data_IF_184931401479
#
_entry.id   IF_184931401479
#
_cell.length_a   1.000
_cell.length_b   1.000
_cell.length_c   1.000
_cell.angle_alpha   90.00
_cell.angle_beta   90.00
_cell.angle_gamma   90.00
#
_symmetry.space_group_name_H-M   'P 1'
#
loop_
_entity.id
_entity.type
_entity.pdbx_description
1 polymer ?
#
# COMPACT_ATOMS: atom_id res chain seq x y z
N UNK A 1 -1.17 11.47 -6.67
CA UNK A 1 -0.37 11.51 -6.25
C UNK A 1 0.41 10.01 -5.59
N UNK A 2 2.05 9.62 -5.95
CA UNK A 2 2.61 8.40 -5.45
C UNK A 2 3.59 8.67 -5.13
N UNK A 3 4.68 8.19 -4.07
CA UNK A 3 5.38 8.23 -3.43
C UNK A 3 6.17 6.55 -3.81
N UNK A 4 7.43 6.53 -4.05
CA UNK A 4 8.14 4.97 -4.11
C UNK A 4 9.02 5.57 -2.54
N UNK A 5 8.90 3.85 -2.15
CA UNK A 5 9.89 4.10 -0.97
C UNK A 5 10.38 4.78 -0.31
N UNK A 6 8.97 5.36 0.34
CA UNK A 6 8.84 6.40 1.29
C UNK A 6 8.74 5.64 2.93
N UNK A 7 9.32 6.29 3.93
CA UNK A 7 9.46 5.94 4.93
C UNK A 7 8.25 6.89 5.81
N UNK A 8 7.37 5.96 6.55
CA UNK A 8 6.55 6.79 7.31
C UNK A 8 6.80 6.08 8.98
N UNK A 9 6.70 7.00 9.83
CA UNK A 9 6.49 6.39 11.60
C UNK A 9 4.80 6.00 11.32
N UNK A 10 4.68 5.04 12.25
CA UNK A 10 2.98 4.43 12.84
C UNK A 10 3.04 3.58 14.30
N UNK A 11 2.21 4.04 14.75
CA UNK A 11 2.55 3.46 16.38
C UNK A 11 2.52 2.25 16.58
N UNK A 12 3.31 1.43 17.65
CA UNK A 12 3.02 0.47 17.83
C UNK A 12 1.79 -0.03 19.04
N UNK A 13 1.57 -1.02 19.43
CA UNK A 13 0.71 -1.15 20.12
C UNK A 13 0.98 -1.40 22.07
N UNK A 14 1.95 -1.53 21.94
CA UNK A 14 3.12 -1.80 22.86
C UNK A 14 3.44 -0.27 23.31
N UNK A 15 2.95 1.14 22.37
CA UNK A 15 3.80 2.29 22.57
C UNK A 15 5.38 2.20 21.82
N UNK A 16 5.45 3.18 21.65
CA UNK A 16 6.52 3.95 20.64
C UNK A 16 6.02 3.78 19.15
N UNK A 17 7.12 4.35 18.30
CA UNK A 17 6.61 4.10 17.00
C UNK A 17 7.63 3.90 16.19
N UNK A 18 7.18 2.87 15.18
CA UNK A 18 7.99 2.14 14.14
C UNK A 18 8.02 2.43 12.51
N UNK A 19 9.08 2.81 11.88
CA UNK A 19 9.24 3.22 10.56
C UNK A 19 9.08 1.77 10.14
N UNK A 20 7.95 2.00 8.77
CA UNK A 20 7.40 1.68 7.81
C UNK A 20 7.39 1.91 6.09
N UNK A 21 7.90 1.21 5.37
CA UNK A 21 8.05 1.20 3.96
C UNK A 21 7.81 0.76 3.12
N UNK A 22 6.40 1.05 2.95
CA UNK A 22 6.32 0.73 1.29
C UNK A 22 6.30 1.22 0.40
N UNK A 23 6.71 0.20 -0.68
CA UNK A 23 6.77 0.12 -1.66
C UNK A 23 6.56 1.66 -2.69
N UNK A 24 5.30 1.02 -2.92
CA UNK A 24 4.42 2.42 -3.53
C UNK A 24 3.20 3.38 -2.28
N UNK A 25 3.69 4.03 -2.26
CA UNK A 25 2.16 4.87 -1.54
C UNK A 25 1.72 5.99 -2.21
N UNK A 26 0.42 6.17 -2.35
CA UNK A 26 -0.38 6.36 -3.69
C UNK A 26 -2.03 7.12 -2.41
N UNK A 27 -1.95 8.41 -3.52
CA UNK A 27 -3.46 9.06 -2.87
C UNK A 27 -4.05 9.58 -4.18
N UNK A 28 -5.21 9.49 -3.91
CA UNK A 28 -6.11 10.69 -5.06
C UNK A 28 -5.62 11.72 -4.96
N UNK A 29 -5.82 12.50 -6.05
CA UNK A 29 -5.60 13.80 -6.40
C UNK A 29 -7.09 14.53 -5.91
N UNK A 30 -6.71 14.79 -4.67
CA UNK A 30 -7.58 15.54 -3.93
C UNK A 30 -7.78 16.50 -2.72
N UNK A 31 -8.33 17.23 -2.52
CA UNK A 31 -8.21 18.37 -1.46
C UNK A 31 -9.52 17.75 -0.51
N UNK A 32 -10.51 17.01 -0.92
CA UNK A 32 -11.48 16.51 -0.49
C UNK A 32 -11.00 14.98 0.51
N UNK A 33 -10.98 15.25 1.87
CA UNK A 33 -10.56 14.25 2.85
C UNK A 33 -11.59 12.92 2.35
N UNK A 34 -12.47 13.35 2.18
CA UNK A 34 -13.42 11.79 2.46
C UNK A 34 -13.11 10.98 0.69
N UNK A 35 -11.97 11.56 0.04
CA UNK A 35 -11.97 11.42 -0.95
C UNK A 35 -10.69 10.82 -1.21
N UNK A 36 -9.94 10.97 -0.55
CA UNK A 36 -8.28 10.62 -0.35
C UNK A 36 -7.71 9.53 -1.04
N UNK A 37 -8.34 8.34 -0.69
CA UNK A 37 -8.53 7.17 -0.85
C UNK A 37 -6.86 6.56 -0.81
N UNK A 38 -6.31 6.36 -0.12
CA UNK A 38 -4.90 5.95 0.74
C UNK A 38 -4.86 4.77 0.10
N UNK A 39 -3.42 4.01 -0.97
CA UNK A 39 -3.56 2.84 -1.19
C UNK A 39 -1.77 2.86 -0.78
N UNK A 40 -1.85 1.37 -0.18
CA UNK A 40 -0.12 0.88 -0.30
C UNK A 40 0.22 -0.14 -1.45
N UNK A 41 1.09 -0.48 -2.73
CA UNK A 41 0.67 -1.22 -3.05
C UNK A 41 2.80 -1.78 -3.14
N UNK A 42 2.34 -3.52 -2.50
CA UNK A 42 3.53 -4.26 -1.82
C UNK A 42 3.92 -5.13 -3.18
N UNK A 43 5.06 -4.64 -4.07
CA UNK A 43 4.95 -4.89 -5.31
C UNK A 43 6.17 -6.35 -5.09
N UNK A 44 5.81 -7.58 -5.79
CA UNK A 44 5.87 -8.98 -5.38
C UNK A 44 6.86 -9.13 -7.08
N UNK A 45 8.06 -9.05 -7.12
CA UNK A 45 9.17 -10.19 -7.78
C UNK A 45 9.48 -11.37 -8.30
N UNK A 46 9.00 -11.73 -6.66
CA UNK A 46 9.08 -13.42 -7.14
C UNK A 46 8.16 -14.25 -5.84
N UNK A 47 7.84 -15.53 -6.23
CA UNK A 47 6.94 -16.14 -5.07
C UNK A 47 7.78 -16.41 -3.42
N UNK A 48 9.09 -16.77 -3.89
CA UNK A 48 9.74 -16.36 -2.12
C UNK A 48 9.52 -15.23 -1.74
N UNK A 49 9.48 -14.27 -1.95
CA UNK A 49 9.44 -12.83 -1.67
C UNK A 49 7.85 -12.88 -1.44
N UNK A 50 7.10 -13.01 -1.92
CA UNK A 50 5.37 -12.96 -1.76
C UNK A 50 5.40 -14.18 -0.47
N UNK A 51 5.84 -15.29 0.02
CA UNK A 51 5.39 -15.71 0.80
C UNK A 51 6.48 -15.12 2.62
N UNK A 52 7.18 -14.83 2.01
CA UNK A 52 8.35 -13.97 2.81
C UNK A 52 7.26 -12.78 3.83
N UNK A 53 6.35 -11.90 2.69
CA UNK A 53 6.12 -11.05 3.53
C UNK A 53 4.55 -11.37 3.93
N UNK A 54 3.89 -12.55 3.21
CA UNK A 54 2.32 -12.99 4.03
C UNK A 54 2.87 -13.53 5.70
N UNK A 55 3.82 -14.34 5.71
CA UNK A 55 4.40 -14.52 7.44
C UNK A 55 5.08 -13.44 8.18
N UNK A 56 4.64 -11.74 7.87
CA UNK A 56 5.03 -10.74 8.60
C UNK A 56 3.73 -10.24 9.05
N UNK A 57 2.77 -10.91 9.28
CA UNK A 57 1.51 -9.82 9.86
C UNK A 57 1.31 -8.85 9.94
N UNK A 58 2.77 -8.22 10.86
CA UNK A 58 2.58 -6.98 11.96
C UNK A 58 2.87 -5.96 10.82
N UNK A 59 3.96 -5.93 9.71
CA UNK A 59 4.37 -5.39 8.45
C UNK A 59 3.08 -4.88 7.97
N UNK A 60 2.34 -5.84 7.82
CA UNK A 60 0.52 -5.59 7.02
C UNK A 60 0.00 -4.73 8.13
N UNK A 61 -0.10 -5.14 9.02
CA UNK A 61 -0.45 -3.82 10.25
C UNK A 61 -0.20 -2.81 10.29
N UNK A 62 1.21 -2.69 10.15
CA UNK A 62 1.54 -1.07 10.54
C UNK A 62 0.99 -0.10 8.91
N UNK A 63 0.59 -0.86 7.79
CA UNK A 63 -0.13 -0.34 6.93
C UNK A 63 -1.28 0.26 6.94
N UNK A 64 -1.77 -0.90 7.50
CA UNK A 64 -3.25 -0.67 7.83
C UNK A 64 -3.47 0.43 8.74
N UNK A 65 -2.33 0.68 9.19
CA UNK A 65 -2.65 1.81 10.13
C UNK A 65 -2.73 3.65 9.13
N UNK A 66 -2.06 3.34 7.88
CA UNK A 66 -1.76 5.09 7.20
C UNK A 66 -2.22 4.45 5.37
N UNK A 67 -2.98 3.39 5.25
CA UNK A 67 -3.90 2.90 3.96
C UNK A 67 -5.09 2.29 4.11
N UNK A 68 -6.09 2.15 3.52
CA UNK A 68 -7.33 2.24 3.09
C UNK A 68 -7.57 1.19 2.69
N UNK A 69 -6.74 0.19 1.71
CA UNK A 69 -6.67 -0.25 0.66
C UNK A 69 -5.18 -0.83 0.78
N UNK A 70 -4.71 -2.55 0.93
CA UNK A 70 -3.40 -2.72 0.29
C UNK A 70 -3.68 -3.54 -0.68
N UNK A 71 -2.74 -3.89 -1.84
CA UNK A 71 -2.43 -4.83 -2.33
C UNK A 71 -1.13 -5.09 -2.72
N UNK A 72 -1.09 -6.14 -3.30
CA UNK A 72 0.32 -6.94 -3.78
C UNK A 72 0.08 -7.17 -5.59
N UNK A 73 1.32 -6.24 -5.75
CA UNK A 73 1.34 -5.89 -7.36
C UNK A 73 1.94 -7.40 -7.71
N UNK A 74 1.66 -8.25 -9.12
CA UNK A 74 2.87 -9.46 -9.51
C UNK A 74 2.70 -9.35 -10.69
N UNK A 75 3.32 -10.19 -11.53
CA UNK A 75 3.26 -10.95 -12.45
C UNK A 75 2.21 -11.92 -12.78
N UNK A 76 1.25 -12.08 -13.88
CA UNK A 76 0.25 -12.90 -13.87
C UNK A 76 0.90 -14.49 -13.41
N UNK A 77 0.13 -15.03 -12.93
CA UNK A 77 0.35 -16.17 -12.70
C UNK A 77 1.65 -16.12 -11.17
N UNK A 78 2.13 -15.94 -10.82
CA UNK A 78 2.97 -15.43 -9.53
C UNK A 78 2.52 -15.73 -8.49
N UNK A 79 1.23 -15.35 -8.42
CA UNK A 79 0.25 -15.39 -6.94
C UNK A 79 -1.10 -15.85 -6.96
N UNK A 80 -1.52 -16.63 -6.42
CA UNK A 80 -2.81 -17.42 -6.18
C UNK A 80 -3.41 -16.36 -5.12
N UNK A 81 -4.64 -15.53 -5.58
CA UNK A 81 -5.64 -15.34 -5.11
C UNK A 81 -5.92 -15.65 -3.60
N UNK A 82 -5.94 -16.83 -3.44
CA UNK A 82 -5.79 -17.50 -1.75
C UNK A 82 -4.64 -17.27 -1.24
N UNK A 83 -3.13 -17.18 -1.57
CA UNK A 83 -2.33 -17.12 -0.92
C UNK A 83 -2.42 -15.74 -0.58
N UNK A 84 -3.00 -14.49 -1.17
CA UNK A 84 -3.21 -13.32 -0.65
C UNK A 84 -3.76 -13.29 0.61
N UNK A 85 -3.08 -12.78 1.79
CA UNK A 85 -3.74 -12.18 2.68
C UNK A 85 -5.27 -11.53 2.65
N UNK A 86 -6.29 -12.23 4.29
CA UNK A 86 -7.53 -11.85 3.91
C UNK A 86 -7.44 -9.82 4.01
N UNK A 87 -8.69 -9.21 3.63
CA UNK A 87 -9.00 -8.01 3.41
C UNK A 87 -7.50 -7.24 1.90
N UNK A 88 -6.53 -8.06 1.52
CA UNK A 88 -5.77 -7.63 1.28
C UNK A 88 -5.99 -7.59 -0.50
N UNK A 89 -5.73 -6.98 -1.51
CA UNK A 89 -6.34 -7.06 -3.01
C UNK A 89 -5.11 -7.42 -3.54
N UNK A 90 -4.97 -7.79 -4.81
CA UNK A 90 -4.02 -8.52 -5.63
C UNK A 90 -4.00 -8.07 -7.04
N UNK A 91 -3.53 -7.42 -7.61
CA UNK A 91 -3.38 -6.61 -8.78
C UNK A 91 -2.03 -7.58 -9.41
N UNK A 92 -2.92 -8.30 -10.80
CA UNK A 92 -1.46 -8.49 -11.64
C UNK A 92 -1.32 -8.06 -12.85
N UNK A 93 -0.14 -8.24 -13.27
CA UNK A 93 0.56 -7.79 -14.50
C UNK A 93 -0.08 -8.61 -15.41
N UNK A 94 -0.85 -8.37 -16.81
CA UNK A 94 -1.02 -9.42 -17.40
C UNK A 94 -0.02 -8.83 -18.90
N UNK A 95 0.54 -7.58 -19.22
CA UNK A 95 0.98 -6.91 -19.84
C UNK A 95 2.13 -6.05 -19.67
N UNK A 96 2.95 -5.49 -20.20
CA UNK A 96 3.77 -4.50 -19.33
C UNK A 96 2.46 -3.18 -19.19
N UNK A 97 3.04 -2.76 -17.86
CA UNK A 97 2.23 -1.73 -17.29
C UNK A 97 0.54 -1.57 -17.53
N UNK A 98 0.41 -3.07 -17.77
CA UNK A 98 -1.22 -3.53 -17.61
C UNK A 98 -1.51 -4.44 -16.99
N UNK A 99 -2.43 -3.49 -16.24
CA UNK A 99 -2.76 -4.53 -14.37
C UNK A 99 -4.31 -4.60 -14.11
N UNK A 100 -4.46 -5.77 -14.28
CA UNK A 100 -5.38 -6.28 -13.64
C UNK A 100 -5.84 -6.95 -11.93
N UNK A 101 -7.18 -6.68 -11.55
CA UNK A 101 -7.66 -6.51 -9.99
C UNK A 101 -8.34 -8.24 -10.25
N UNK A 102 -7.13 -9.43 -9.68
CA UNK A 102 -7.54 -11.00 -9.75
C UNK A 102 -7.95 -11.18 -8.20
N UNK A 103 -8.15 -10.21 -7.24
CA UNK A 103 -8.60 -10.24 -5.91
C UNK A 103 -8.91 -8.26 -5.41
N UNK A 104 -9.93 -8.38 -5.03
CA UNK A 104 -10.71 -7.25 -4.95
C UNK A 104 -9.92 -6.99 -2.95
N UNK A 105 -9.73 -6.04 -2.49
CA UNK A 105 -8.84 -5.78 -0.96
C UNK A 105 -10.42 -5.31 -0.88
N UNK A 106 -10.82 -5.05 0.56
CA UNK A 106 -11.78 -4.77 1.57
C UNK A 106 -10.81 -3.45 2.08
N UNK A 107 -11.85 -2.66 1.80
CA UNK A 107 -11.13 -0.89 2.10
C UNK A 107 -11.93 -0.83 3.71
N UNK A 108 -10.76 -0.32 4.48
CA UNK A 108 -11.31 0.36 5.56
C UNK A 108 -10.70 1.78 5.26
N UNK A 109 -11.70 2.45 6.41
CA UNK A 109 -11.46 4.00 6.54
C UNK A 109 -9.84 4.06 7.72
N UNK A 110 -9.16 5.26 7.39
CA UNK A 110 -7.79 5.82 7.56
C UNK A 110 -7.86 7.44 7.79
N UNK A 111 -7.37 7.91 8.97
CA UNK A 111 -7.02 8.86 9.00
C UNK A 111 -5.69 9.11 9.43
N UNK A 112 -5.24 10.46 8.40
CA UNK A 112 -3.69 10.52 8.34
C UNK A 112 -3.09 11.54 9.46
N UNK A 113 -2.50 11.25 10.27
CA UNK A 113 -2.11 12.18 11.31
C UNK A 113 -1.24 13.41 10.70
N UNK A 114 -1.29 14.85 11.41
CA UNK A 114 -0.46 16.02 10.64
C UNK A 114 1.35 15.37 10.46
N UNK A 115 1.65 14.62 11.52
CA UNK A 115 2.69 14.18 11.49
C UNK A 115 3.32 13.02 10.04
N UNK A 116 2.09 12.79 9.15
CA UNK A 116 2.07 11.32 8.32
C UNK A 116 2.01 12.91 6.86
N UNK A 117 1.39 13.75 7.12
CA UNK A 117 1.22 14.86 6.43
C UNK A 117 2.20 15.73 6.33
N UNK A 118 2.69 16.27 7.33
CA UNK A 118 4.40 16.67 7.02
C UNK A 118 5.15 15.19 6.11
N UNK A 119 5.81 14.97 6.78
CA UNK A 119 6.56 13.74 5.96
C UNK A 119 6.28 13.71 4.43
N UNK A 120 4.78 13.31 4.32
CA UNK A 120 4.62 13.49 2.42
C UNK A 120 4.93 14.58 2.22
N UNK A 121 4.64 15.90 2.57
CA UNK A 121 5.09 17.32 2.15
C UNK A 121 6.66 17.35 1.69
N UNK A 122 7.17 16.88 2.95
CA UNK A 122 8.81 17.01 3.30
C UNK A 122 9.46 16.31 2.11
N UNK A 123 8.90 14.95 1.53
CA UNK A 123 9.35 14.04 0.66
C UNK A 123 8.13 13.64 -0.46
N UNK A 124 8.59 15.08 -1.26
CA UNK A 124 7.00 15.52 -2.16
C UNK A 124 6.91 13.83 -3.23
N UNK A 125 6.31 13.56 -3.31
CA UNK A 125 5.64 12.75 -4.54
C UNK A 125 5.27 12.86 -5.62
N UNK A 126 5.29 11.97 -6.94
CA UNK A 126 5.19 12.38 -7.87
C UNK A 126 3.47 12.64 -7.94
N UNK A 127 3.34 13.86 -8.51
CA UNK A 127 1.66 14.13 -8.99
C UNK A 127 1.86 13.99 -11.04
N UNK A 128 0.89 13.02 -10.71
CA UNK A 128 0.18 12.32 -12.11
C UNK A 128 -0.90 13.23 -12.19
N UNK A 129 -1.09 14.36 -12.69
CA UNK A 129 -2.84 14.26 -13.37
C UNK A 129 -2.73 12.91 -13.88
N UNK A 130 -4.25 12.85 -13.65
CA UNK A 130 -5.00 12.05 -14.43
C UNK A 130 -5.36 12.67 -15.46
N UNK A 131 -5.64 12.41 -16.95
CA UNK A 131 -5.22 12.50 -18.00
C UNK A 131 -6.71 13.46 -18.41
#
# INVERSE_FOLDING_TARGET
>A
MTWQNIELLVDREMGGRQAIRPDVFSVAATYDEQRINLCVDEVKVSRVDSLADVARPEKRAGYGQIAEVLYYPAPVGMIEASEVPEGCGLLVEVEPCKFEVLKRPKKRRVALTPHHFMNLILKPGVFTPAW
#
